data_IF_528555012197
#
_entry.id   IF_528555012197
#
_cell.length_a   1.000
_cell.length_b   1.000
_cell.length_c   1.000
_cell.angle_alpha   90.00
_cell.angle_beta   90.00
_cell.angle_gamma   90.00
#
_symmetry.space_group_name_H-M   'P 1'
#
loop_
_entity.id
_entity.type
_entity.pdbx_description
1 polymer ?
#
# COMPACT_ATOMS: atom_id res chain seq x y z
N UNK A 1 40.00 44.06 5.63
CA UNK A 1 38.94 43.90 4.53
C UNK A 1 38.19 42.51 5.36
N UNK A 2 37.62 42.42 6.03
CA UNK A 2 36.86 41.65 7.06
C UNK A 2 36.03 40.07 6.63
N UNK A 3 36.17 38.91 6.47
CA UNK A 3 35.47 38.15 5.64
C UNK A 3 34.21 37.08 6.76
N UNK A 4 34.43 38.12 7.64
CA UNK A 4 33.52 37.57 8.96
C UNK A 4 31.74 37.80 9.25
N UNK A 5 31.42 38.02 7.90
CA UNK A 5 30.03 38.52 7.67
C UNK A 5 28.58 37.81 7.11
N UNK A 6 29.31 36.56 6.55
CA UNK A 6 28.70 36.37 5.34
C UNK A 6 28.23 34.43 5.75
N UNK A 7 28.37 34.10 7.17
CA UNK A 7 27.76 32.86 7.76
C UNK A 7 26.12 33.15 8.11
N UNK A 8 25.72 34.33 8.27
CA UNK A 8 24.31 34.14 9.27
C UNK A 8 23.00 33.88 8.34
N UNK A 9 22.95 33.19 7.45
CA UNK A 9 21.82 32.54 7.21
C UNK A 9 21.98 31.01 6.16
N UNK A 10 22.35 30.49 6.91
CA UNK A 10 22.83 28.87 6.68
C UNK A 10 21.35 28.71 7.30
N UNK A 11 20.35 27.54 6.92
CA UNK A 11 19.02 27.19 7.66
C UNK A 11 19.57 26.30 8.33
N UNK A 12 19.60 26.99 9.68
CA UNK A 12 19.79 26.00 10.61
C UNK A 12 19.12 24.81 10.79
N UNK A 13 20.09 23.28 10.91
CA UNK A 13 19.34 22.51 10.79
C UNK A 13 18.26 22.23 11.63
N UNK A 14 17.18 21.73 11.34
CA UNK A 14 15.75 21.73 12.19
C UNK A 14 15.89 20.46 12.28
N UNK A 15 16.68 19.56 11.99
CA UNK A 15 17.22 18.53 12.47
C UNK A 15 17.61 17.81 14.13
N UNK A 16 18.43 19.44 14.08
CA UNK A 16 18.90 19.41 15.65
C UNK A 16 17.67 19.73 16.25
N UNK A 17 16.60 20.28 16.19
CA UNK A 17 15.38 20.68 17.45
C UNK A 17 15.22 18.93 17.93
N UNK A 18 14.97 18.17 17.42
CA UNK A 18 14.40 16.91 18.10
C UNK A 18 15.30 15.99 18.66
N UNK A 19 14.97 15.61 19.93
CA UNK A 19 15.63 14.46 20.53
C UNK A 19 16.55 13.76 20.02
N UNK A 20 17.71 12.75 20.14
CA UNK A 20 17.97 11.62 19.56
C UNK A 20 16.94 10.30 19.36
N UNK A 21 16.25 10.30 20.47
CA UNK A 21 15.90 9.26 21.09
C UNK A 21 13.94 9.29 20.54
N UNK A 22 13.87 10.70 20.36
CA UNK A 22 12.38 10.62 19.57
C UNK A 22 12.15 10.38 17.91
N UNK A 23 13.73 11.10 17.36
CA UNK A 23 14.43 10.42 15.88
C UNK A 23 14.19 9.42 15.69
N UNK A 24 14.60 8.46 16.57
CA UNK A 24 14.29 6.99 16.52
C UNK A 24 13.12 6.32 16.68
N UNK A 25 12.43 6.60 17.45
CA UNK A 25 10.75 6.20 17.27
C UNK A 25 9.92 6.73 15.97
N UNK A 26 10.64 7.44 15.34
CA UNK A 26 9.98 8.61 14.22
C UNK A 26 10.17 7.92 13.17
N UNK A 27 11.57 7.48 12.89
CA UNK A 27 12.39 6.44 12.23
C UNK A 27 11.53 5.07 12.01
N UNK A 28 11.75 4.73 13.56
CA UNK A 28 11.11 2.95 13.06
C UNK A 28 9.41 3.06 12.33
N UNK A 29 8.23 3.87 13.10
CA UNK A 29 7.39 4.09 12.74
C UNK A 29 7.37 4.34 11.21
N UNK A 30 7.85 4.75 10.55
CA UNK A 30 8.10 5.51 9.29
C UNK A 30 8.42 4.02 8.38
N UNK A 31 9.68 3.35 9.01
CA UNK A 31 9.95 2.32 8.34
C UNK A 31 8.75 0.77 8.24
N UNK A 32 8.28 1.16 9.51
CA UNK A 32 6.64 0.12 10.03
C UNK A 32 5.69 0.50 8.88
N UNK A 33 5.60 1.81 8.31
CA UNK A 33 4.78 2.71 7.28
C UNK A 33 5.10 1.93 5.99
N UNK A 34 6.33 2.17 5.92
CA UNK A 34 7.09 1.83 4.61
C UNK A 34 6.86 0.09 3.88
N UNK A 35 7.01 -0.38 5.22
CA UNK A 35 7.13 -1.95 5.00
C UNK A 35 5.57 -2.44 5.18
N UNK A 36 4.44 -1.63 5.68
CA UNK A 36 2.91 -2.45 5.64
C UNK A 36 2.38 -2.05 4.01
N UNK A 37 3.04 -0.50 3.84
CA UNK A 37 2.99 -0.47 2.03
C UNK A 37 3.34 -1.05 1.28
N UNK A 38 3.89 -1.50 1.29
CA UNK A 38 4.91 -2.42 0.46
C UNK A 38 4.11 -3.82 0.27
N UNK A 39 3.34 -4.39 1.55
CA UNK A 39 2.50 -5.44 1.30
C UNK A 39 1.14 -5.28 0.84
N UNK A 40 1.06 -4.27 1.09
CA UNK A 40 -0.71 -3.84 0.89
C UNK A 40 -0.57 -3.56 -0.79
N UNK A 41 0.40 -3.03 -1.29
CA UNK A 41 0.47 -2.59 -3.03
C UNK A 41 1.27 -4.45 -3.63
N UNK A 42 1.77 -5.55 -2.75
CA UNK A 42 1.70 -6.43 -3.06
C UNK A 42 0.14 -7.47 -3.34
N UNK A 43 0.09 -7.02 -2.08
CA UNK A 43 -1.54 -8.08 -2.11
C UNK A 43 -2.43 -7.22 -2.51
N UNK A 44 -2.51 -6.13 -3.40
CA UNK A 44 -3.16 -5.57 -4.12
C UNK A 44 -3.09 -6.18 -5.65
N UNK A 45 -2.07 -6.15 -5.98
CA UNK A 45 -1.33 -6.80 -7.34
C UNK A 45 -1.74 -8.34 -7.18
N UNK A 46 -1.88 -9.19 -6.39
CA UNK A 46 -2.28 -10.57 -5.82
C UNK A 46 -3.42 -10.50 -6.42
N UNK A 47 -4.20 -10.14 -5.76
CA UNK A 47 -5.92 -9.13 -6.07
C UNK A 47 -6.10 -9.36 -7.08
N UNK A 48 -5.27 -8.45 -8.08
CA UNK A 48 -5.66 -7.97 -9.85
C UNK A 48 -5.16 -8.92 -10.59
N UNK A 49 -4.60 -9.94 -10.40
CA UNK A 49 -4.09 -10.67 -11.15
C UNK A 49 -5.22 -11.99 -10.57
N UNK A 50 -5.62 -12.49 -9.35
CA UNK A 50 -6.59 -12.99 -9.27
C UNK A 50 -8.21 -13.08 -9.43
N UNK A 51 -8.51 -11.57 -10.55
CA UNK A 51 -9.46 -11.14 -11.06
C UNK A 51 -10.43 -11.30 -9.89
N UNK A 52 -9.94 -11.21 -8.75
CA UNK A 52 -10.65 -11.24 -7.30
C UNK A 52 -11.70 -9.98 -7.00
N UNK A 53 -10.93 -8.44 -7.16
CA UNK A 53 -11.09 -7.41 -6.64
C UNK A 53 -12.60 -7.40 -6.81
N UNK A 54 -13.95 -7.84 -6.62
CA UNK A 54 -14.93 -7.71 -6.50
C UNK A 54 -16.12 -8.90 -6.05
N UNK A 55 -15.05 -9.91 -5.89
CA UNK A 55 -15.74 -11.08 -4.85
C UNK A 55 -16.20 -11.07 -3.47
N UNK A 56 -15.82 -10.08 -2.83
CA UNK A 56 -16.79 -9.41 -1.39
C UNK A 56 -17.83 -8.87 -1.54
N UNK A 57 -19.24 -9.26 -1.93
CA UNK A 57 -20.61 -8.64 -1.98
C UNK A 57 -20.91 -7.51 -1.02
N UNK A 58 -20.75 -7.90 0.43
CA UNK A 58 -20.88 -7.01 1.44
C UNK A 58 -20.36 -5.80 1.47
N UNK A 59 -20.82 -4.42 0.66
CA UNK A 59 -20.20 -3.38 0.69
C UNK A 59 -20.12 -2.41 2.23
N UNK A 60 -20.72 -3.38 2.98
CA UNK A 60 -20.55 -3.18 4.50
C UNK A 60 -19.53 -2.41 4.70
N UNK A 61 -18.90 -1.14 5.64
CA UNK A 61 -18.02 -0.55 5.70
C UNK A 61 -17.41 -1.18 6.87
N UNK A 62 -17.97 -1.48 8.12
CA UNK A 62 -18.09 -2.36 8.83
C UNK A 62 -17.72 -3.50 9.12
N UNK A 63 -17.84 -4.53 7.75
CA UNK A 63 -17.56 -5.84 7.78
C UNK A 63 -16.22 -6.21 8.37
N UNK A 64 -15.99 -6.32 9.53
CA UNK A 64 -14.41 -6.77 10.36
C UNK A 64 -14.40 -8.75 10.40
N UNK A 65 -15.44 -9.14 9.91
CA UNK A 65 -15.05 -10.31 10.66
C UNK A 65 -15.54 -10.87 9.20
N UNK A 66 -15.04 -12.49 8.86
CA UNK A 66 -14.97 -13.24 7.72
C UNK A 66 -16.72 -14.15 8.27
N UNK A 67 -16.38 -14.60 7.13
CA UNK A 67 -18.22 -15.25 6.78
C UNK A 67 -17.67 -16.76 7.12
N UNK A 68 -16.65 -16.80 8.60
CA UNK A 68 -16.41 -18.69 9.25
C UNK A 68 -17.58 -19.33 9.32
N UNK A 69 -17.86 -20.49 8.80
CA UNK A 69 -19.00 -21.65 8.64
C UNK A 69 -19.73 -21.37 7.57
N UNK A 70 -20.31 -19.61 7.22
CA UNK A 70 -21.48 -19.70 6.19
C UNK A 70 -20.96 -19.21 4.95
N UNK A 71 -20.20 -19.98 4.36
CA UNK A 71 -19.30 -19.74 3.03
C UNK A 71 -20.33 -20.09 1.78
N UNK A 72 -21.20 -21.10 2.01
CA UNK A 72 -22.17 -21.26 1.03
C UNK A 72 -23.46 -19.92 0.59
N UNK A 73 -23.93 -19.43 1.87
CA UNK A 73 -24.52 -18.64 1.98
C UNK A 73 -23.86 -17.31 1.62
N UNK A 74 -22.56 -16.56 1.97
CA UNK A 74 -22.32 -16.00 1.35
C UNK A 74 -21.72 -16.20 -0.59
N UNK A 75 -21.29 -17.24 -1.21
CA UNK A 75 -21.33 -17.75 -2.25
C UNK A 75 -22.67 -17.55 -2.88
N UNK A 76 -24.00 -17.52 -2.37
CA UNK A 76 -24.74 -17.56 -2.91
C UNK A 76 -25.64 -16.48 -3.11
N UNK A 77 -24.97 -15.40 -2.06
CA UNK A 77 -25.15 -13.58 -2.31
C UNK A 77 -24.36 -13.28 -3.14
N UNK A 78 -22.75 -13.68 -3.41
CA UNK A 78 -22.35 -13.72 -4.55
C UNK A 78 -22.71 -13.20 -6.14
N UNK A 79 -23.39 -14.80 -5.87
CA UNK A 79 -24.22 -15.22 -7.19
C UNK A 79 -25.00 -14.47 -8.02
N UNK A 80 -25.73 -13.95 -7.03
CA UNK A 80 -26.83 -12.93 -6.84
C UNK A 80 -26.05 -11.14 -7.43
N UNK A 81 -25.07 -10.95 -7.11
CA UNK A 81 -24.70 -9.31 -7.49
C UNK A 81 -24.13 -9.42 -9.70
N UNK A 82 -24.48 -8.20 -10.18
CA UNK A 82 -24.40 -8.12 -11.11
C UNK A 82 -22.82 -8.62 -11.85
N UNK A 83 -21.67 -9.05 -10.48
CA UNK A 83 -20.78 -8.98 -11.36
C UNK A 83 -20.94 -11.06 -11.98
N UNK A 84 -21.14 -11.50 -11.03
CA UNK A 84 -21.36 -12.89 -11.38
C UNK A 84 -22.52 -13.52 -12.82
N UNK A 85 -22.85 -13.07 -13.56
CA UNK A 85 -23.50 -12.82 -14.36
C UNK A 85 -22.14 -12.47 -15.75
N UNK A 86 -21.51 -11.97 -15.35
CA UNK A 86 -20.52 -11.06 -16.15
C UNK A 86 -19.24 -12.17 -16.57
N UNK A 87 -18.91 -12.79 -15.46
CA UNK A 87 -18.14 -14.15 -15.44
C UNK A 87 -18.09 -14.72 -17.07
N UNK A 88 -17.19 -15.20 -17.80
CA UNK A 88 -17.16 -16.33 -18.66
C UNK A 88 -17.33 -17.53 -18.21
N UNK A 89 -17.52 -18.32 -18.44
CA UNK A 89 -18.17 -19.65 -18.85
C UNK A 89 -16.97 -20.49 -18.00
N UNK A 90 -15.93 -20.46 -18.83
CA UNK A 90 -14.57 -20.71 -18.25
C UNK A 90 -14.42 -20.29 -16.44
N UNK A 91 -14.42 -19.22 -16.50
CA UNK A 91 -14.27 -18.44 -14.99
C UNK A 91 -15.44 -18.83 -13.99
N UNK A 92 -16.70 -19.36 -14.61
CA UNK A 92 -17.56 -19.56 -13.59
C UNK A 92 -16.95 -20.95 -13.11
N UNK A 93 -17.05 -21.98 -14.14
CA UNK A 93 -16.83 -23.56 -14.19
C UNK A 93 -15.78 -23.22 -12.99
N UNK A 94 -14.72 -22.45 -12.80
CA UNK A 94 -13.27 -22.39 -12.24
C UNK A 94 -14.11 -22.05 -10.53
N UNK A 95 -15.03 -21.26 -10.39
CA UNK A 95 -15.02 -20.32 -9.17
C UNK A 95 -15.59 -21.66 -7.98
N UNK A 96 -14.97 -22.91 -8.07
CA UNK A 96 -15.73 -23.42 -6.92
C UNK A 96 -15.82 -22.84 -5.67
N UNK A 97 -16.52 -23.25 -4.58
CA UNK A 97 -16.47 -22.89 -3.45
C UNK A 97 -14.99 -22.37 -2.48
N UNK A 98 -13.95 -23.38 -2.47
CA UNK A 98 -12.53 -23.29 -2.09
C UNK A 98 -12.10 -22.29 -3.06
N UNK A 99 -12.34 -21.55 -4.37
CA UNK A 99 -11.72 -20.73 -4.66
C UNK A 99 -12.38 -19.19 -4.75
N UNK A 100 -13.67 -19.87 -4.38
CA UNK A 100 -14.40 -18.75 -3.98
C UNK A 100 -13.68 -17.71 -2.68
N UNK A 101 -13.62 -18.55 -1.83
CA UNK A 101 -13.02 -18.47 0.06
C UNK A 101 -11.65 -17.94 -0.34
N UNK A 102 -11.23 -18.33 -1.33
CA UNK A 102 -9.82 -18.10 -1.09
C UNK A 102 -9.30 -16.41 -1.96
N UNK A 103 -10.40 -16.44 -2.88
CA UNK A 103 -10.15 -14.75 -3.50
C UNK A 103 -11.05 -14.08 -2.89
N UNK A 104 -11.79 -14.19 -1.87
CA UNK A 104 -12.76 -13.98 -0.93
C UNK A 104 -11.33 -12.75 -0.10
N UNK A 105 -10.67 -13.96 0.98
CA UNK A 105 -9.60 -13.76 1.53
C UNK A 105 -8.66 -12.78 1.00
N UNK A 106 -7.95 -13.06 -0.13
CA UNK A 106 -7.13 -11.76 -0.15
C UNK A 106 -7.97 -10.59 -0.58
N UNK A 107 -8.95 -10.37 -0.77
CA UNK A 107 -9.53 -8.80 -0.91
C UNK A 107 -9.91 -8.74 0.55
N UNK A 108 -10.11 -9.73 1.62
CA UNK A 108 -10.73 -9.15 2.87
C UNK A 108 -9.08 -8.50 3.45
N UNK A 109 -7.39 -9.61 3.12
CA UNK A 109 -6.72 -8.98 3.64
C UNK A 109 -6.01 -7.32 3.12
N UNK A 110 -6.64 -7.49 1.51
CA UNK A 110 -6.05 -6.44 1.46
C UNK A 110 -6.85 -4.87 1.82
N UNK A 111 -8.43 -5.14 2.25
CA UNK A 111 -8.95 -4.02 2.77
C UNK A 111 -8.69 -3.87 4.10
N UNK A 112 -8.44 -4.68 5.22
CA UNK A 112 -8.23 -4.86 6.36
C UNK A 112 -6.73 -4.34 6.50
N UNK A 113 -5.38 -4.80 5.63
CA UNK A 113 -4.27 -3.82 5.37
C UNK A 113 -4.41 -2.61 5.37
N UNK A 114 -4.90 -1.80 4.48
CA UNK A 114 -5.30 -0.87 3.80
C UNK A 114 -6.06 0.19 5.27
N UNK A 115 -7.05 -0.50 6.07
CA UNK A 115 -7.58 0.35 7.00
C UNK A 115 -6.50 0.48 8.19
N UNK A 116 -5.69 -0.44 8.74
CA UNK A 116 -4.72 -0.72 9.37
C UNK A 116 -3.90 -0.02 9.42
N UNK A 117 -3.32 0.43 7.95
CA UNK A 117 -2.35 1.56 7.45
C UNK A 117 -2.87 2.65 7.79
N UNK A 118 -3.90 2.84 7.58
CA UNK A 118 -5.01 4.28 7.74
C UNK A 118 -4.50 4.83 9.19
N UNK A 119 -4.71 3.91 9.97
CA UNK A 119 -4.57 4.16 11.44
C UNK A 119 -3.53 3.87 12.24
N UNK A 120 -2.21 3.42 11.56
CA UNK A 120 -0.85 2.72 12.42
C UNK A 120 -0.61 4.34 11.44
N UNK A 121 -0.75 5.08 10.79
CA UNK A 121 -0.37 6.04 10.14
C UNK A 121 -0.74 7.25 11.09
N UNK A 122 -2.14 7.31 11.27
CA UNK A 122 -2.72 8.72 12.07
C UNK A 122 -2.46 8.54 13.13
N UNK A 123 -2.86 7.37 13.66
CA UNK A 123 -2.95 7.07 15.45
C UNK A 123 -1.28 8.35 15.96
N UNK A 124 -0.06 7.48 15.26
CA UNK A 124 1.08 7.86 15.61
C UNK A 124 1.32 9.28 15.18
N UNK A 125 1.04 9.44 14.31
CA UNK A 125 1.06 10.48 13.19
C UNK A 125 0.51 11.50 14.51
N UNK A 126 -0.64 11.74 14.95
CA UNK A 126 -1.26 12.85 15.63
C UNK A 126 -0.54 13.25 17.48
N UNK A 127 -0.31 11.68 18.08
CA UNK A 127 0.25 11.48 18.96
C UNK A 127 2.10 12.23 19.02
N UNK A 128 2.56 12.15 17.68
CA UNK A 128 4.15 12.72 17.76
C UNK A 128 3.65 14.54 17.18
N UNK A 129 2.65 15.15 16.77
CA UNK A 129 2.44 15.89 16.12
C UNK A 129 2.09 16.91 17.56
N UNK A 130 1.21 16.46 18.86
CA UNK A 130 1.42 17.10 20.05
C UNK A 130 2.32 16.84 20.68
N UNK A 131 2.79 16.07 20.71
CA UNK A 131 4.33 15.61 21.87
C UNK A 131 5.47 16.20 20.94
N UNK A 132 5.42 16.88 19.82
CA UNK A 132 6.56 18.07 18.85
C UNK A 132 7.49 16.55 18.82
N UNK A 133 7.30 15.82 18.14
CA UNK A 133 8.20 14.67 17.79
C UNK A 133 8.68 15.09 16.37
N UNK A 134 8.11 16.23 15.60
CA UNK A 134 8.13 16.51 14.11
C UNK A 134 9.01 17.96 13.81
N UNK A 135 10.37 17.91 13.60
CA UNK A 135 11.05 19.18 12.83
C UNK A 135 9.80 19.65 11.96
N UNK A 136 9.64 21.08 11.24
CA UNK A 136 9.35 21.63 10.78
C UNK A 136 9.22 21.17 8.99
N UNK A 137 10.67 20.61 8.34
CA UNK A 137 10.31 20.11 7.27
C UNK A 137 9.76 18.69 7.13
N UNK A 138 10.02 17.77 8.67
CA UNK A 138 9.34 16.92 8.37
C UNK A 138 7.48 16.80 8.55
N UNK A 139 7.05 17.82 9.18
CA UNK A 139 5.53 18.10 9.39
C UNK A 139 5.20 18.29 8.18
N UNK A 140 5.43 19.41 7.26
CA UNK A 140 4.77 19.84 6.01
C UNK A 140 5.09 18.43 5.38
N UNK A 141 5.78 17.92 5.00
CA UNK A 141 6.25 16.03 5.00
C UNK A 141 4.69 15.27 5.31
N UNK A 142 4.76 15.13 6.26
CA UNK A 142 3.84 14.31 7.21
C UNK A 142 2.19 14.83 6.82
N UNK A 143 1.86 15.95 6.67
CA UNK A 143 0.81 16.71 6.49
C UNK A 143 0.54 16.15 4.73
N UNK A 144 1.37 16.46 4.07
CA UNK A 144 1.51 16.09 2.59
C UNK A 144 0.97 14.75 2.24
N UNK A 145 1.74 13.78 3.11
CA UNK A 145 1.11 12.30 3.02
C UNK A 145 0.06 11.92 3.69
N UNK A 146 -0.70 12.63 4.66
CA UNK A 146 -1.93 12.47 5.13
C UNK A 146 -2.75 12.76 4.26
N UNK A 147 -2.78 13.83 3.41
CA UNK A 147 -3.98 13.99 2.32
C UNK A 147 -3.94 13.05 0.89
N UNK A 148 -2.54 12.53 0.79
CA UNK A 148 -2.08 11.67 -0.22
C UNK A 148 -2.92 10.22 0.58
N UNK A 149 -2.65 9.76 2.09
CA UNK A 149 -3.14 8.87 2.25
C UNK A 149 -5.14 9.13 2.43
N UNK A 150 -5.41 9.84 3.03
CA UNK A 150 -6.72 10.04 2.91
C UNK A 150 -7.65 9.78 1.30
N UNK A 151 -6.74 10.48 0.27
CA UNK A 151 -7.37 10.77 -1.03
C UNK A 151 -7.80 8.52 -1.26
N UNK A 152 -6.98 7.73 -0.94
CA UNK A 152 -6.94 6.19 -0.70
C UNK A 152 -8.33 5.83 -0.78
N UNK A 153 -9.23 6.44 0.02
CA UNK A 153 -10.37 6.32 0.15
C UNK A 153 -11.29 6.35 -0.85
N UNK A 154 -11.71 7.63 -1.49
CA UNK A 154 -12.54 8.17 -2.42
C UNK A 154 -12.37 7.76 -4.08
N UNK A 155 -10.72 7.46 -3.95
CA UNK A 155 -10.34 6.86 -4.89
C UNK A 155 -10.60 5.22 -5.57
N UNK A 156 -10.36 5.09 -4.06
CA UNK A 156 -11.13 3.36 -3.64
C UNK A 156 -12.33 3.23 -4.41
N UNK A 157 -13.17 3.89 -3.93
CA UNK A 157 -14.83 3.84 -3.89
C UNK A 157 -14.67 4.42 -5.14
N UNK A 158 -14.35 5.20 -6.19
CA UNK A 158 -14.20 5.63 -8.03
C UNK A 158 -13.74 4.55 -8.50
N UNK A 159 -12.67 3.78 -7.93
CA UNK A 159 -12.44 2.90 -9.14
C UNK A 159 -13.57 1.34 -9.19
N UNK A 160 -14.35 1.56 -7.82
CA UNK A 160 -15.53 0.48 -7.75
C UNK A 160 -16.78 0.73 -8.71
N UNK A 161 -16.93 1.76 -8.72
CA UNK A 161 -18.00 2.84 -9.42
C UNK A 161 -17.84 3.05 -10.99
N UNK A 162 -16.84 3.04 -11.64
CA UNK A 162 -16.32 2.85 -13.33
C UNK A 162 -16.67 1.50 -13.93
N UNK A 163 -17.20 0.34 -13.00
CA UNK A 163 -17.55 -0.70 -13.53
C UNK A 163 -18.47 -0.66 -14.32
N UNK A 164 -19.40 -0.20 -13.91
CA UNK A 164 -20.59 0.10 -13.81
C UNK A 164 -21.29 1.40 -14.91
N UNK A 165 -20.33 2.08 -16.05
CA UNK A 165 -20.61 2.84 -17.22
C UNK A 165 -20.75 1.91 -18.11
N UNK A 166 -22.38 2.73 -18.98
CA UNK A 166 -23.28 2.10 -19.88
C UNK A 166 -22.15 1.35 -21.27
N UNK A 167 -21.28 2.12 -21.61
CA UNK A 167 -20.36 1.65 -23.10
C UNK A 167 -19.36 0.24 -22.83
N UNK A 168 -19.24 -0.38 -21.68
CA UNK A 168 -18.84 -1.44 -21.63
C UNK A 168 -19.60 -2.40 -21.98
N UNK A 169 -21.24 -2.13 -21.52
CA UNK A 169 -22.53 -3.22 -21.79
C UNK A 169 -22.28 -3.36 -23.02
N UNK A 170 -21.72 -2.57 -24.12
CA UNK A 170 -22.64 -2.54 -25.78
C UNK A 170 -21.52 -4.33 -26.23
N UNK A 171 -20.62 -3.91 -25.63
CA UNK A 171 -19.28 -4.97 -26.71
C UNK A 171 -18.77 -6.30 -25.80
N UNK A 172 -19.78 -6.73 -24.86
CA UNK A 172 -19.29 -8.16 -23.73
C UNK A 172 -17.66 -8.17 -23.62
N UNK A 173 -17.28 -6.84 -23.40
CA UNK A 173 -15.71 -7.09 -22.76
C UNK A 173 -15.33 -7.22 -21.19
N UNK A 174 -14.61 -7.86 -20.74
CA UNK A 174 -14.48 -8.22 -19.62
C UNK A 174 -15.05 -7.46 -18.46
N UNK A 175 -15.33 -6.65 -16.88
CA UNK A 175 -16.06 -5.89 -16.76
C UNK A 175 -14.58 -5.48 -15.84
N UNK A 176 -14.00 -4.11 -16.52
CA UNK A 176 -12.61 -3.61 -16.13
C UNK A 176 -12.75 -2.55 -15.32
N UNK A 177 -12.22 -2.34 -14.63
CA UNK A 177 -11.96 -0.71 -13.62
C UNK A 177 -11.15 -0.58 -14.70
N UNK A 178 -11.48 0.94 -15.39
CA UNK A 178 -10.30 1.63 -15.78
C UNK A 178 -9.11 1.62 -15.44
N UNK A 179 -8.20 1.25 -16.21
CA UNK A 179 -6.59 1.20 -16.19
C UNK A 179 -6.08 2.61 -16.07
N UNK A 180 -6.90 3.85 -15.98
CA UNK A 180 -6.02 4.95 -15.65
C UNK A 180 -7.00 4.94 -13.80
N UNK A 181 -7.34 4.37 -13.83
CA UNK A 181 -7.77 4.71 -12.39
C UNK A 181 -7.29 3.94 -11.39
N UNK A 182 -7.18 2.39 -12.01
CA UNK A 182 -6.27 1.70 -11.59
C UNK A 182 -4.69 2.19 -11.29
N UNK A 183 -4.42 3.01 -12.01
CA UNK A 183 -2.51 3.26 -11.92
C UNK A 183 -2.78 4.26 -10.81
N UNK A 184 -3.60 5.43 -10.91
CA UNK A 184 -3.39 6.42 -10.19
C UNK A 184 -3.72 5.64 -8.45
N UNK A 185 -4.64 4.58 -8.25
CA UNK A 185 -4.80 4.07 -7.19
C UNK A 185 -3.29 3.14 -6.51
N UNK A 186 -2.26 3.05 -7.82
CA UNK A 186 -1.60 2.27 -7.25
C UNK A 186 -0.03 2.89 -7.40
N UNK A 187 -0.31 4.55 -8.00
CA UNK A 187 0.91 5.28 -7.91
C UNK A 187 1.06 6.00 -6.44
N UNK A 188 -0.11 6.36 -6.17
CA UNK A 188 -0.09 7.19 -4.79
C UNK A 188 0.85 6.41 -3.73
N UNK A 189 0.26 5.26 -2.98
CA UNK A 189 1.13 4.21 -2.44
C UNK A 189 2.28 4.12 -3.06
N UNK A 190 2.56 4.04 -3.90
CA UNK A 190 3.83 3.92 -4.08
C UNK A 190 4.71 4.95 -4.09
N UNK A 191 4.33 5.86 -4.35
CA UNK A 191 5.08 7.26 -3.84
C UNK A 191 5.30 7.51 -2.47
N UNK A 192 4.26 7.03 -1.65
CA UNK A 192 4.34 7.03 -0.16
C UNK A 192 5.13 6.38 0.54
N UNK A 193 5.29 5.28 -0.42
CA UNK A 193 5.92 4.41 0.14
C UNK A 193 7.96 5.10 0.27
N UNK A 194 7.95 5.24 -1.02
CA UNK A 194 9.44 6.04 -1.29
C UNK A 194 9.43 7.43 -0.41
N UNK A 195 8.85 8.31 0.63
CA UNK A 195 8.82 9.41 1.11
C UNK A 195 8.61 8.81 2.32
N UNK A 196 8.13 7.33 2.57
CA UNK A 196 7.73 7.00 4.00
C UNK A 196 9.24 6.45 4.18
N UNK A 197 10.25 5.27 3.21
CA UNK A 197 11.51 5.36 3.20
C UNK A 197 12.48 5.89 3.11
N UNK A 198 12.36 7.23 2.04
CA UNK A 198 13.22 8.26 2.77
C UNK A 198 13.66 8.74 3.89
N UNK A 199 12.20 9.22 4.38
CA UNK A 199 11.78 9.78 5.58
C UNK A 199 12.92 9.07 6.77
N UNK A 200 12.43 7.63 6.54
CA UNK A 200 12.51 6.57 8.15
C UNK A 200 14.78 6.43 7.66
N UNK A 201 14.88 6.34 6.90
CA UNK A 201 16.58 6.79 6.34
C UNK A 201 16.70 8.06 6.80
N UNK A 202 16.36 9.20 6.47
CA UNK A 202 16.71 9.94 7.06
C UNK A 202 17.05 10.51 8.06
N UNK A 203 16.25 10.04 9.27
CA UNK A 203 15.66 9.73 10.78
C UNK A 203 17.06 8.79 11.31
N UNK A 204 17.79 7.31 10.46
CA UNK A 204 18.51 7.08 11.01
C UNK A 204 20.08 7.18 10.44
N UNK A 205 20.23 8.06 9.59
CA UNK A 205 21.30 8.85 9.36
C UNK A 205 21.26 9.78 9.21
N UNK A 206 22.35 10.36 10.20
CA UNK A 206 22.51 11.78 10.50
C UNK A 206 22.83 12.70 9.67
N UNK A 207 23.13 13.77 9.12
CA UNK A 207 23.25 14.88 8.71
C UNK A 207 24.86 14.27 8.28
N UNK A 208 26.09 14.37 8.13
CA UNK A 208 27.40 14.34 8.70
C UNK A 208 27.62 16.17 8.17
N UNK A 209 27.48 16.93 9.08
CA UNK A 209 28.14 18.28 8.80
C UNK A 209 29.56 17.66 8.38
N UNK A 210 30.05 18.70 7.61
CA UNK A 210 31.15 18.49 6.77
C UNK A 210 31.58 16.99 6.19
N UNK A 211 31.53 17.88 4.47
CA UNK A 211 31.93 16.44 3.52
C UNK A 211 33.37 16.03 3.92
N UNK A 212 33.64 14.27 4.18
CA UNK A 212 34.16 13.59 4.36
C UNK A 212 33.52 12.57 3.55
N UNK A 213 33.96 12.39 2.36
CA UNK A 213 32.74 11.69 1.20
C UNK A 213 33.68 9.74 1.97
N UNK A 214 34.40 9.41 2.86
CA UNK A 214 34.68 8.63 2.53
C UNK A 214 33.97 8.21 4.05
N UNK A 215 33.37 8.75 5.18
CA UNK A 215 32.36 8.28 5.83
C UNK A 215 31.02 7.89 6.06
N UNK A 216 30.19 8.18 4.57
CA UNK A 216 28.94 7.65 4.21
C UNK A 216 29.27 6.32 4.69
N UNK A 217 28.59 5.24 5.66
CA UNK A 217 28.57 3.98 5.65
C UNK A 217 27.58 3.36 4.38
N UNK A 218 28.67 3.10 3.13
CA UNK A 218 28.31 2.63 2.11
C UNK A 218 27.60 1.47 2.06
N UNK A 219 28.08 0.89 3.41
CA UNK A 219 27.57 -0.99 3.03
C UNK A 219 25.72 -0.83 3.98
N UNK A 220 25.48 0.32 5.01
CA UNK A 220 24.56 1.02 5.08
C UNK A 220 23.45 1.23 3.60
N UNK A 221 24.05 2.08 3.05
CA UNK A 221 23.36 2.34 1.62
C UNK A 221 23.13 1.23 0.59
N UNK A 222 24.38 0.47 0.72
CA UNK A 222 24.03 -0.53 -0.09
C UNK A 222 23.17 -1.60 0.02
N UNK A 223 23.18 -1.91 1.66
CA UNK A 223 22.58 -2.57 2.02
C UNK A 223 20.78 -2.05 1.97
N UNK A 224 20.35 -0.82 2.29
CA UNK A 224 19.17 -0.24 1.53
C UNK A 224 18.90 -0.59 0.49
N UNK A 225 19.96 0.04 -0.85
CA UNK A 225 19.58 0.20 -2.30
C UNK A 225 19.27 -1.63 -2.16
N UNK A 226 20.14 -2.57 -1.81
CA UNK A 226 19.89 -3.78 -2.04
C UNK A 226 18.45 -4.14 -1.32
N UNK A 227 18.15 -3.93 -0.06
CA UNK A 227 16.49 -4.27 0.57
C UNK A 227 15.70 -3.43 -0.28
N UNK A 228 15.98 -2.44 -1.46
CA UNK A 228 14.51 -2.11 -2.06
C UNK A 228 14.46 -2.38 -3.01
N UNK A 229 15.83 -3.28 -3.71
CA UNK A 229 15.85 -4.01 -5.02
C UNK A 229 15.35 -4.93 -4.84
N UNK A 230 16.05 -5.75 -3.66
CA UNK A 230 14.72 -7.26 -3.14
C UNK A 230 13.38 -6.87 -2.56
N UNK A 231 13.11 -6.07 -2.29
CA UNK A 231 11.58 -5.45 -2.20
C UNK A 231 10.76 -5.60 -3.74
N UNK A 232 11.89 -4.77 -4.52
CA UNK A 232 11.01 -4.95 -5.74
C UNK A 232 11.20 -6.01 -6.52
N UNK A 233 12.22 -7.71 -6.30
CA UNK A 233 12.29 -8.42 -6.36
C UNK A 233 11.20 -9.54 -6.06
N UNK A 234 11.19 -9.18 -4.67
CA UNK A 234 10.04 -10.07 -3.77
C UNK A 234 8.88 -9.93 -4.46
N UNK A 235 8.18 -8.86 -5.04
CA UNK A 235 6.61 -8.23 -5.01
C UNK A 235 6.87 -8.42 -6.26
N UNK A 236 7.62 -8.79 -7.04
CA UNK A 236 7.55 -9.38 -8.83
C UNK A 236 7.61 -10.72 -8.62
N UNK A 237 8.20 -11.58 -7.85
CA UNK A 237 8.21 -13.21 -7.37
C UNK A 237 6.77 -13.56 -6.92
N UNK A 238 6.18 -12.50 -5.86
CA UNK A 238 4.48 -12.94 -5.31
C UNK A 238 3.74 -12.57 -6.72
N UNK A 239 3.70 -11.84 -7.36
CA UNK A 239 3.04 -11.94 -8.93
C UNK A 239 3.43 -13.20 -9.68
N UNK A 240 4.68 -13.79 -9.61
CA UNK A 240 4.47 -15.54 -10.18
C UNK A 240 4.39 -16.54 -9.51
N UNK A 241 4.48 -16.19 -8.48
CA UNK A 241 4.12 -17.59 -7.33
C UNK A 241 2.77 -17.49 -7.37
N UNK A 242 1.78 -16.48 -7.57
CA UNK A 242 0.32 -16.53 -7.63
C UNK A 242 0.15 -17.12 -8.56
N UNK A 243 0.32 -16.93 -10.17
CA UNK A 243 0.32 -17.98 -10.85
C UNK A 243 0.43 -19.09 -10.83
N UNK A 244 1.89 -19.40 -10.31
CA UNK A 244 2.27 -21.05 -10.20
C UNK A 244 0.94 -21.49 -9.22
N UNK A 245 0.98 -21.07 -8.00
CA UNK A 245 -0.44 -21.61 -7.27
C UNK A 245 -2.07 -21.85 -8.10
N UNK A 246 -1.86 -20.92 -8.33
CA UNK A 246 -3.36 -20.80 -9.68
C UNK A 246 -3.47 -21.99 -10.53
N UNK A 247 -1.91 -22.40 -11.32
CA UNK A 247 -2.03 -23.19 -11.89
C UNK A 247 -1.97 -25.55 -11.25
N UNK A 248 -1.41 -25.31 -10.04
CA UNK A 248 -1.31 -26.16 -9.13
C UNK A 248 -2.54 -26.25 -8.72
N UNK A 249 -3.46 -25.70 -8.06
CA UNK A 249 -4.74 -26.26 -7.31
C UNK A 249 -5.58 -26.19 -8.69
N UNK A 250 -5.67 -25.70 -9.78
CA UNK A 250 -6.03 -26.06 -11.25
C UNK A 250 -6.18 -27.51 -11.41
N UNK A 251 -5.28 -28.33 -11.45
CA UNK A 251 -4.55 -29.52 -11.78
C UNK A 251 -4.83 -30.48 -10.62
N UNK A 252 -4.95 -29.69 -9.58
CA UNK A 252 -5.52 -30.91 -8.20
C UNK A 252 -6.90 -31.46 -8.07
N UNK A 253 -7.82 -30.86 -9.76
CA UNK A 253 -9.02 -30.80 -8.92
C UNK A 253 -9.72 -31.97 -10.47
N UNK A 254 -9.40 -32.79 -10.37
CA UNK A 254 -9.50 -33.67 -11.44
C UNK A 254 -9.89 -35.36 -10.92
#
# INVERSE_FOLDING_TARGET
MDYESLDGNKPMDDSASVSPKHRKYVGYWLAGLAFGIYFAVGAGGVTRLAESAMKMTDRNPFRWIPPFGHWEEEFENYKKYDEYPRLTEEDRENLTLSNFEFKWFLVYFHRMGGRFLFAAFFGPFIYFWIKGYFSDTLKKRMIFVAILMASQIPIGWWMLNSGLHHELMANKKKPGVSQYRMAIHLIIPFFMFGVFLYSALSMFLKPQDHLNVSTINMKRLRCLGKAMIGMLLVGSAMGKYFVILKRLFSHNSY
#
